data_IF_907929239134
#
_entry.id   IF_907929239134
#
_cell.length_a   1.000
_cell.length_b   1.000
_cell.length_c   1.000
_cell.angle_alpha   90.00
_cell.angle_beta   90.00
_cell.angle_gamma   90.00
#
_symmetry.space_group_name_H-M   'P 1'
#
loop_
_entity.id
_entity.type
_entity.pdbx_description
1 polymer ?
#
# COMPACT_ATOMS: atom_id res chain seq x y z
N UNK A 1 -5.89 -0.41 21.88
CA UNK A 1 -6.66 -1.73 20.66
C UNK A 1 -5.41 -3.20 20.92
N UNK A 2 -5.77 -3.48 21.47
CA UNK A 2 -4.75 -4.67 21.58
C UNK A 2 -4.91 -5.89 21.67
N UNK A 3 -6.03 -6.12 20.48
CA UNK A 3 -6.05 -7.57 19.89
C UNK A 3 -5.51 -8.14 18.68
N UNK A 4 -5.64 -9.35 18.48
CA UNK A 4 -5.41 -9.41 16.86
C UNK A 4 -6.11 -8.65 15.52
N UNK A 5 -7.22 -8.44 16.10
CA UNK A 5 -8.18 -7.38 14.86
C UNK A 5 -7.42 -6.41 14.15
N UNK A 6 -6.33 -5.29 14.64
CA UNK A 6 -5.66 -4.32 13.53
C UNK A 6 -5.25 -5.12 12.61
N UNK A 7 -4.60 -6.58 12.80
CA UNK A 7 -3.66 -7.05 12.04
C UNK A 7 -5.31 -7.76 11.34
N UNK A 8 -6.23 -8.58 11.65
CA UNK A 8 -7.06 -9.30 10.65
C UNK A 8 -7.65 -8.11 9.97
N UNK A 9 -7.95 -6.72 10.16
CA UNK A 9 -8.51 -5.76 8.82
C UNK A 9 -7.51 -5.63 8.39
N UNK A 10 -6.22 -5.58 9.11
CA UNK A 10 -5.18 -5.13 7.63
C UNK A 10 -4.90 -5.76 6.48
N UNK A 11 -4.91 -7.09 7.05
CA UNK A 11 -4.72 -8.64 6.39
C UNK A 11 -5.96 -8.43 5.29
N UNK A 12 -6.85 -8.15 5.96
CA UNK A 12 -8.76 -8.14 5.07
C UNK A 12 -8.78 -6.56 4.07
N UNK A 13 -7.84 -5.77 4.34
CA UNK A 13 -8.25 -4.47 3.55
C UNK A 13 -7.05 -5.16 2.08
N UNK A 14 -6.13 -5.73 2.80
CA UNK A 14 -5.00 -5.88 1.68
C UNK A 14 -5.00 -6.90 0.86
N UNK A 15 -6.00 -7.87 1.86
CA UNK A 15 -7.24 -8.91 0.17
C UNK A 15 -7.93 -8.51 -0.25
N UNK A 16 -8.60 -7.38 0.02
CA UNK A 16 -10.14 -6.53 -0.52
C UNK A 16 -9.44 -5.88 -1.85
N UNK A 17 -7.68 -4.69 -1.33
CA UNK A 17 -7.18 -4.24 -2.14
C UNK A 17 -6.73 -5.23 -3.62
N UNK A 18 -5.77 -6.36 -3.21
CA UNK A 18 -5.23 -7.24 -3.93
C UNK A 18 -5.89 -7.77 -4.84
N UNK A 19 -7.12 -8.92 -4.32
CA UNK A 19 -8.02 -9.28 -5.04
C UNK A 19 -8.50 -8.68 -6.40
N UNK A 20 -9.18 -7.34 -6.07
CA UNK A 20 -9.18 -6.68 -6.93
C UNK A 20 -7.93 -6.28 -8.10
N UNK A 21 -8.11 -6.71 -9.39
CA UNK A 21 -7.18 -6.27 -10.68
C UNK A 21 -7.80 -5.00 -10.88
N UNK A 22 -8.56 -4.05 -10.65
CA UNK A 22 -9.01 -2.98 -11.17
C UNK A 22 -8.25 -2.10 -10.25
N UNK A 23 -7.57 -2.30 -9.26
CA UNK A 23 -7.66 -1.69 -8.32
C UNK A 23 -6.13 -1.15 -8.08
N UNK A 24 -4.64 -2.81 -8.82
CA UNK A 24 -3.63 -2.98 -8.28
C UNK A 24 -2.72 -3.58 -9.58
N UNK A 25 -3.33 -4.08 -9.79
CA UNK A 25 -2.57 -5.19 -11.10
C UNK A 25 -2.85 -4.98 -12.28
N UNK A 26 -3.21 -3.54 -12.50
CA UNK A 26 -3.55 -3.42 -14.40
C UNK A 26 -2.16 -3.41 -15.12
N UNK A 27 -1.17 -3.06 -14.33
CA UNK A 27 0.31 -2.90 -14.49
C UNK A 27 0.51 -3.96 -14.65
N UNK A 28 0.24 -5.55 -14.21
CA UNK A 28 0.68 -6.79 -14.56
C UNK A 28 0.23 -7.36 -15.55
N UNK A 29 -0.82 -7.04 -15.96
CA UNK A 29 -2.12 -7.24 -16.47
C UNK A 29 -1.72 -6.74 -18.09
N UNK A 30 -1.39 -5.39 -18.10
CA UNK A 30 -0.71 -5.10 -19.26
C UNK A 30 0.85 -5.70 -19.82
N UNK A 31 1.37 -5.87 -18.59
CA UNK A 31 3.13 -6.15 -18.75
C UNK A 31 2.15 -7.75 -19.83
N UNK A 32 1.77 -8.38 -19.02
CA UNK A 32 1.33 -9.91 -19.52
C UNK A 32 0.59 -10.01 -21.04
N UNK A 33 -0.21 -8.96 -21.24
CA UNK A 33 -0.62 -8.40 -22.46
C UNK A 33 0.20 -8.08 -23.53
N UNK A 34 1.19 -7.29 -23.15
CA UNK A 34 2.15 -6.81 -24.32
C UNK A 34 3.28 -8.21 -24.27
N UNK A 35 3.75 -8.71 -23.55
CA UNK A 35 4.05 -9.97 -23.05
C UNK A 35 4.32 -11.68 -23.79
N UNK A 36 2.37 -11.58 -24.69
CA UNK A 36 2.13 -12.16 -24.59
C UNK A 36 1.40 -13.26 -23.85
N UNK A 37 2.48 -13.66 -22.62
CA UNK A 37 2.31 -14.52 -21.19
C UNK A 37 1.91 -14.18 -20.41
N UNK A 38 1.39 -15.02 -19.96
CA UNK A 38 0.63 -15.34 -18.07
C UNK A 38 1.74 -15.57 -17.06
N UNK A 39 3.30 -16.37 -17.75
CA UNK A 39 4.10 -15.73 -16.51
C UNK A 39 4.08 -14.69 -16.42
N UNK A 40 4.61 -13.38 -16.70
CA UNK A 40 4.60 -12.47 -17.34
C UNK A 40 4.05 -11.57 -16.41
N UNK A 41 2.66 -11.69 -16.41
CA UNK A 41 1.31 -11.08 -15.28
C UNK A 41 2.08 -11.43 -13.67
N UNK A 42 2.35 -12.97 -13.95
CA UNK A 42 2.85 -13.80 -12.12
C UNK A 42 4.25 -12.87 -11.78
N UNK A 43 4.96 -13.15 -13.01
CA UNK A 43 6.59 -12.19 -12.28
C UNK A 43 5.97 -10.85 -12.18
N UNK A 44 5.32 -9.89 -13.12
CA UNK A 44 5.13 -8.61 -12.34
C UNK A 44 4.97 -8.28 -11.29
N UNK A 45 3.29 -9.52 -10.64
CA UNK A 45 3.24 -9.29 -9.15
C UNK A 45 4.30 -8.87 -7.88
N UNK A 46 5.54 -9.81 -8.45
CA UNK A 46 6.34 -9.56 -7.23
C UNK A 46 6.85 -7.76 -7.12
N UNK A 47 7.69 -7.56 -8.01
CA UNK A 47 7.93 -5.80 -8.01
C UNK A 47 7.34 -4.87 -7.63
N UNK A 48 5.85 -5.25 -8.12
CA UNK A 48 4.74 -4.42 -7.79
C UNK A 48 4.21 -4.62 -6.46
N UNK A 49 4.74 -6.00 -5.58
CA UNK A 49 4.28 -5.57 -4.63
C UNK A 49 5.19 -5.37 -3.89
N UNK A 50 6.82 -5.68 -4.10
CA UNK A 50 7.26 -4.99 -3.30
C UNK A 50 7.48 -3.85 -3.04
N UNK A 51 7.40 -2.73 -4.35
CA UNK A 51 7.12 -1.20 -4.24
C UNK A 51 5.91 -0.92 -3.70
N UNK A 52 5.19 -1.57 -3.55
CA UNK A 52 3.89 -0.85 -2.49
C UNK A 52 3.98 -1.20 -1.31
N UNK A 53 4.81 -2.18 -1.16
CA UNK A 53 5.76 -2.63 0.70
C UNK A 53 6.24 -1.59 1.40
N UNK A 54 7.57 -1.25 -0.22
CA UNK A 54 8.60 -0.44 0.35
C UNK A 54 8.06 0.58 0.47
N UNK A 55 6.77 1.37 -0.43
CA UNK A 55 6.33 2.97 -0.47
C UNK A 55 5.66 2.65 1.21
N UNK A 56 4.50 2.05 1.25
CA UNK A 56 3.65 2.11 2.09
C UNK A 56 5.01 1.80 3.46
N UNK A 57 6.08 0.90 3.85
CA UNK A 57 6.71 1.26 5.17
C UNK A 57 7.58 2.60 5.12
N UNK A 58 7.89 2.61 3.74
CA UNK A 58 8.42 4.17 4.05
C UNK A 58 7.36 5.42 4.80
N UNK A 59 6.34 5.26 4.35
CA UNK A 59 5.47 6.38 4.57
C UNK A 59 4.79 6.21 6.31
N UNK A 60 4.42 4.86 6.30
CA UNK A 60 5.15 4.63 8.18
C UNK A 60 5.83 5.44 8.49
N UNK A 61 7.16 4.45 8.31
CA UNK A 61 8.52 5.24 9.03
C UNK A 61 8.32 6.54 9.10
N UNK A 62 8.17 7.54 8.11
CA UNK A 62 8.51 8.99 8.01
C UNK A 62 7.43 9.14 8.75
N UNK A 63 6.53 9.03 8.97
CA UNK A 63 4.97 9.68 9.51
C UNK A 63 5.32 9.12 11.01
N UNK A 64 5.90 8.05 11.81
CA UNK A 64 6.65 7.63 12.63
C UNK A 64 7.59 8.29 13.35
N UNK A 65 8.99 8.25 12.19
CA UNK A 65 9.57 9.44 12.76
C UNK A 65 9.34 11.01 12.82
N UNK A 66 8.45 11.03 12.15
CA UNK A 66 8.01 12.61 12.86
C UNK A 66 7.20 12.93 14.11
N UNK A 67 6.52 11.92 14.62
CA UNK A 67 6.53 11.88 15.55
C UNK A 67 7.23 11.71 16.60
N UNK A 68 7.76 11.45 16.71
CA UNK A 68 9.08 11.18 17.71
C UNK A 68 9.29 13.12 18.22
N UNK A 69 9.47 13.94 17.14
CA UNK A 69 9.88 15.55 17.44
C UNK A 69 8.36 16.54 17.28
N UNK A 70 7.47 16.45 16.70
CA UNK A 70 6.16 16.73 16.47
C UNK A 70 5.07 16.27 17.21
N UNK A 71 3.98 17.26 17.75
CA UNK A 71 2.88 16.45 18.79
C UNK A 71 1.84 16.15 17.36
N UNK A 72 1.32 14.92 17.50
CA UNK A 72 0.44 13.89 17.07
C UNK A 72 -0.65 14.87 16.62
N UNK A 73 -1.35 15.64 17.04
CA UNK A 73 -2.17 16.66 16.70
C UNK A 73 -1.95 17.33 15.69
N UNK A 74 -0.76 18.06 14.99
CA UNK A 74 -0.52 18.56 14.53
C UNK A 74 -0.17 17.18 13.02
N UNK A 75 0.40 16.75 13.11
CA UNK A 75 0.46 15.71 12.28
C UNK A 75 -0.56 15.14 11.64
N UNK A 76 -1.75 15.19 12.95
CA UNK A 76 -2.89 14.20 12.25
C UNK A 76 -3.72 15.42 11.22
N UNK A 77 -3.60 16.66 11.69
CA UNK A 77 -4.48 17.85 10.79
C UNK A 77 -3.73 18.12 9.71
N UNK A 78 -2.09 18.29 9.30
CA UNK A 78 -1.44 18.38 8.26
C UNK A 78 -1.49 17.08 7.44
N UNK A 79 -1.49 15.78 7.88
CA UNK A 79 -1.58 14.75 7.07
C UNK A 79 -3.64 14.95 6.47
N UNK A 80 -4.19 15.64 7.15
CA UNK A 80 -5.63 15.45 6.46
C UNK A 80 -5.69 16.52 5.67
N UNK A 81 -4.85 17.71 6.07
CA UNK A 81 -4.95 18.64 5.18
C UNK A 81 -4.57 18.58 3.57
N UNK A 82 -3.49 17.77 3.63
CA UNK A 82 -2.83 17.20 2.61
C UNK A 82 -3.12 16.30 1.88
N UNK A 83 -4.08 15.82 2.91
CA UNK A 83 -5.38 14.35 1.38
C UNK A 83 -6.18 14.93 0.66
N UNK A 84 -6.86 16.24 1.57
CA UNK A 84 -7.78 16.96 1.32
C UNK A 84 -7.63 17.87 0.00
N UNK A 85 -6.22 18.43 -0.05
CA UNK A 85 -5.77 19.13 -1.03
C UNK A 85 -5.17 18.45 -2.41
#
# INVERSE_FOLDING_TARGET
MNGPWPWVLAAALGGYHGLNPAMGWLFAVALGLQAKRRSAVLAALVPIGLGHLGASGLAVGLVTAAGLVLPWHLLKVAVGVGLAA
#
